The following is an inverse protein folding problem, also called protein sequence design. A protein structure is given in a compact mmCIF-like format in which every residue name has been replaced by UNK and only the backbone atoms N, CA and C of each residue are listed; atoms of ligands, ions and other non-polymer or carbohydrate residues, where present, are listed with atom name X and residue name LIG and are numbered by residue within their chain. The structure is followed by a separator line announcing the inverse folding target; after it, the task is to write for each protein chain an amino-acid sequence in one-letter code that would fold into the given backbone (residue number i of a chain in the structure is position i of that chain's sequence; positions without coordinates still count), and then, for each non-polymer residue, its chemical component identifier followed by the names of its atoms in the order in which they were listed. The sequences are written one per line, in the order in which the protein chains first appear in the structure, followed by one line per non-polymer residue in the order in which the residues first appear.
data_IF_545843208507
#
_entry.id   IF_545843208507
#
_cell.length_a   1.000
_cell.length_b   1.000
_cell.length_c   1.000
_cell.angle_alpha   90.00
_cell.angle_beta   90.00
_cell.angle_gamma   90.00
#
_symmetry.space_group_name_H-M   'P 1'
#
loop_
_entity.id
_entity.type
_entity.pdbx_description
1 polymer ?
#
# COMPACT_ATOMS: atom_id res chain seq x y z
N UNK A 1 -7.26 5.16 -23.40
CA UNK A 1 -7.88 5.04 -24.84
C UNK A 1 -9.27 5.79 -24.55
N UNK A 2 -10.21 6.17 -24.30
CA UNK A 2 -11.40 6.65 -24.24
C UNK A 2 -11.47 8.48 -23.95
N UNK A 3 -9.65 8.38 -23.07
CA UNK A 3 -9.73 10.18 -22.97
C UNK A 3 -9.24 10.40 -24.24
N UNK A 4 -8.36 9.33 -25.33
CA UNK A 4 -7.81 9.98 -26.39
C UNK A 4 -8.79 10.30 -27.13
N UNK A 5 -9.53 9.14 -27.24
CA UNK A 5 -10.83 9.73 -28.49
C UNK A 5 -11.36 10.67 -28.25
N UNK A 6 -11.67 11.40 -26.94
CA UNK A 6 -12.59 12.40 -26.85
C UNK A 6 -11.94 13.29 -26.46
N UNK A 7 -10.75 13.53 -26.65
CA UNK A 7 -9.66 14.62 -27.01
C UNK A 7 -9.96 14.80 -28.26
N UNK A 8 -9.74 13.93 -29.31
CA UNK A 8 -10.02 14.36 -30.81
C UNK A 8 -10.66 14.84 -30.59
N UNK A 9 -12.11 14.35 -30.27
CA UNK A 9 -13.88 14.91 -30.66
C UNK A 9 -13.59 16.43 -30.13
N UNK A 10 -13.44 16.59 -28.90
CA UNK A 10 -13.81 17.87 -28.61
C UNK A 10 -12.49 19.01 -28.48
N UNK A 11 -11.57 18.50 -29.26
CA UNK A 11 -10.77 19.69 -30.11
C UNK A 11 -10.95 21.20 -29.97
N UNK A 12 -11.81 21.24 -31.16
CA UNK A 12 -12.50 22.29 -31.43
C UNK A 12 -13.24 23.23 -30.74
N UNK A 13 -14.00 22.68 -29.40
CA UNK A 13 -14.60 23.23 -28.88
C UNK A 13 -14.58 23.79 -27.21
N UNK A 14 -13.19 23.40 -27.03
CA UNK A 14 -12.72 23.59 -25.38
C UNK A 14 -11.67 24.83 -25.65
N UNK A 15 -11.92 25.89 -24.75
CA UNK A 15 -10.56 26.63 -24.98
C UNK A 15 -8.77 26.44 -24.18
N UNK A 16 -7.68 26.87 -24.18
CA UNK A 16 -6.68 26.72 -23.94
C UNK A 16 -6.60 26.59 -22.68
N UNK A 17 -7.46 27.01 -21.89
CA UNK A 17 -7.17 26.87 -20.40
C UNK A 17 -7.77 25.40 -19.87
N UNK A 18 -9.65 25.42 -20.64
CA UNK A 18 -9.87 24.32 -20.05
C UNK A 18 -9.66 23.07 -20.92
N UNK A 19 -8.62 22.65 -22.22
CA UNK A 19 -7.76 21.87 -22.48
C UNK A 19 -6.54 21.40 -21.57
N UNK A 20 -6.33 22.62 -20.91
CA UNK A 20 -4.66 22.36 -19.92
C UNK A 20 -5.41 21.55 -18.80
N UNK A 21 -6.71 22.15 -18.26
CA UNK A 21 -6.95 21.37 -17.28
C UNK A 21 -7.36 20.22 -17.29
N UNK A 22 -7.75 20.00 -18.67
CA UNK A 22 -8.04 18.39 -18.58
C UNK A 22 -6.98 17.39 -19.09
N UNK A 23 -6.66 17.83 -19.66
CA UNK A 23 -4.74 16.96 -19.71
C UNK A 23 -4.50 16.99 -18.40
N UNK A 24 -4.29 17.65 -17.68
CA UNK A 24 -3.56 17.50 -16.64
C UNK A 24 -4.54 16.65 -15.55
N UNK A 25 -5.90 16.79 -15.79
CA UNK A 25 -6.61 15.67 -14.61
C UNK A 25 -6.80 14.35 -15.32
N UNK A 26 -6.27 14.20 -16.55
CA UNK A 26 -6.36 12.61 -17.05
C UNK A 26 -4.99 12.28 -16.51
N UNK A 27 -3.83 13.10 -17.22
CA UNK A 27 -2.13 12.58 -17.09
C UNK A 27 -2.28 12.37 -15.30
N UNK A 28 -2.70 13.40 -14.51
CA UNK A 28 -2.41 12.77 -13.28
C UNK A 28 -3.40 11.50 -13.11
N UNK A 29 -4.30 11.39 -12.83
CA UNK A 29 -5.00 10.68 -12.59
C UNK A 29 -5.09 8.65 -13.24
N UNK A 30 -4.24 8.78 -14.66
CA UNK A 30 -3.76 7.69 -15.56
C UNK A 30 -2.55 7.34 -14.84
N UNK A 31 -1.88 8.63 -14.67
CA UNK A 31 -0.30 8.21 -13.87
C UNK A 31 -0.53 7.66 -12.22
N UNK A 32 -1.69 8.13 -11.45
CA UNK A 32 -1.42 7.34 -10.25
C UNK A 32 -2.13 6.00 -10.40
N UNK A 33 -2.85 5.57 -11.16
CA UNK A 33 -3.74 4.37 -11.09
C UNK A 33 -2.75 3.29 -11.92
N UNK A 34 -1.39 3.79 -12.82
CA UNK A 34 -0.56 2.81 -13.03
C UNK A 34 0.16 2.95 -12.47
N UNK A 35 1.02 3.79 -11.20
CA UNK A 35 1.76 3.62 -10.23
C UNK A 35 1.61 3.11 -8.97
N UNK A 36 0.30 2.90 -8.85
CA UNK A 36 -0.46 2.32 -7.50
C UNK A 36 -0.14 0.63 -8.55
N UNK A 37 -0.93 0.87 -9.03
CA UNK A 37 -0.77 -1.06 -9.72
C UNK A 37 0.66 -1.27 -9.87
N UNK A 38 1.75 -0.70 -10.92
CA UNK A 38 2.93 -1.42 -10.73
C UNK A 38 4.19 -1.27 -9.28
N UNK A 39 3.00 -0.60 -8.18
CA UNK A 39 3.91 0.01 -7.05
C UNK A 39 3.45 -1.71 -6.74
N UNK A 40 2.48 -1.85 -6.46
CA UNK A 40 1.99 -3.23 -6.05
C UNK A 40 2.28 -4.80 -6.50
N UNK A 41 2.59 -4.56 -7.63
CA UNK A 41 3.47 -5.86 -8.51
C UNK A 41 4.83 -5.68 -8.18
N UNK A 42 5.89 -4.94 -8.22
CA UNK A 42 6.58 -4.55 -7.80
C UNK A 42 7.33 -4.42 -6.46
N UNK A 43 6.93 -4.57 -5.43
CA UNK A 43 6.95 -4.33 -3.82
C UNK A 43 8.53 -4.62 -3.55
N UNK A 44 8.78 -3.79 -3.00
CA UNK A 44 10.93 -3.51 -2.58
C UNK A 44 11.68 -3.44 -3.98
N UNK A 45 11.07 -2.53 -4.96
CA UNK A 45 12.09 -2.25 -5.97
C UNK A 45 11.49 -0.94 -6.22
N UNK A 46 10.90 0.35 -5.09
CA UNK A 46 10.64 1.23 -5.73
C UNK A 46 11.53 2.22 -6.98
N UNK A 47 12.54 1.75 -7.02
CA UNK A 47 13.29 2.10 -8.51
C UNK A 47 12.62 2.00 -9.19
N UNK A 48 12.43 0.90 -9.86
CA UNK A 48 11.63 0.22 -11.22
C UNK A 48 10.35 0.77 -11.29
N UNK A 49 9.56 0.25 -10.23
CA UNK A 49 7.56 0.81 -9.99
C UNK A 49 7.88 2.48 -10.54
N UNK A 50 9.00 3.16 -10.19
CA UNK A 50 8.62 4.66 -10.21
C UNK A 50 9.07 4.68 -11.78
N UNK A 51 10.15 4.17 -12.06
CA UNK A 51 10.46 4.13 -13.55
C UNK A 51 9.45 4.20 -14.75
N UNK A 52 8.86 3.18 -14.73
CA UNK A 52 7.63 2.40 -15.26
C UNK A 52 6.89 3.03 -15.33
N UNK A 53 6.03 3.39 -13.65
CA UNK A 53 4.71 4.16 -13.47
C UNK A 53 5.32 5.55 -14.43
N UNK A 54 5.95 6.25 -14.11
CA UNK A 54 6.17 7.48 -14.75
C UNK A 54 6.06 7.69 -16.20
N UNK A 55 7.28 6.89 -16.42
CA UNK A 55 7.22 6.81 -18.30
C UNK A 55 5.89 6.38 -18.58
N UNK A 56 4.85 5.58 -18.36
CA UNK A 56 3.52 5.13 -18.60
C UNK A 56 2.21 6.30 -18.60
N UNK A 57 2.69 7.50 -17.45
CA UNK A 57 1.85 8.16 -16.76
C UNK A 57 1.94 9.31 -17.90
N UNK A 58 3.30 10.19 -17.97
CA UNK A 58 3.95 10.30 -19.03
C UNK A 58 3.34 10.77 -20.33
N UNK A 59 3.34 9.37 -20.93
CA UNK A 59 2.86 8.88 -22.38
C UNK A 59 1.68 9.30 -22.05
N UNK A 60 0.64 8.17 -21.36
CA UNK A 60 -0.90 8.69 -21.37
C UNK A 60 -1.28 10.24 -21.55
N UNK A 61 -0.63 11.08 -20.16
CA UNK A 61 -0.84 12.33 -20.14
C UNK A 61 -0.51 13.52 -21.48
N UNK A 62 0.50 12.97 -22.16
CA UNK A 62 1.21 13.96 -23.21
C UNK A 62 -0.01 12.94 -24.12
N UNK A 63 0.09 11.69 -24.27
CA UNK A 63 -1.68 11.26 -25.82
C UNK A 63 -3.07 12.06 -25.10
N UNK A 64 -2.83 12.50 -24.14
CA UNK A 64 -4.44 13.07 -23.47
C UNK A 64 -4.25 14.37 -23.90
N UNK A 65 -2.91 15.41 -23.81
CA UNK A 65 -2.85 16.77 -24.69
C UNK A 65 -3.00 16.99 -25.79
N UNK A 66 -2.48 16.05 -26.48
CA UNK A 66 -1.38 16.55 -27.93
C UNK A 66 -2.57 16.46 -29.37
N UNK A 67 -4.08 16.45 -28.75
CA UNK A 67 -4.75 16.57 -29.46
C UNK A 67 -5.35 18.62 -29.28
N UNK A 68 -4.81 18.69 -28.46
CA UNK A 68 -5.31 20.13 -28.13
C UNK A 68 -3.96 21.25 -28.64
N UNK A 69 -2.83 20.48 -28.73
CA UNK A 69 -1.54 21.70 -29.05
C UNK A 69 -0.50 21.47 -27.76
N UNK A 70 0.53 22.32 -28.10
CA UNK A 70 1.76 21.94 -27.32
C UNK A 70 1.55 22.43 -25.95
N UNK A 71 0.52 23.30 -25.47
CA UNK A 71 0.67 23.88 -23.74
C UNK A 71 -0.01 23.17 -23.32
N UNK A 72 -1.23 22.60 -23.74
CA UNK A 72 -2.15 20.79 -22.90
C UNK A 72 -1.44 19.40 -23.22
N UNK A 73 -0.53 19.41 -23.77
CA UNK A 73 0.56 18.38 -24.06
C UNK A 73 1.83 18.44 -23.04
N UNK A 74 2.43 19.34 -22.66
CA UNK A 74 3.17 19.67 -21.61
C UNK A 74 2.78 19.14 -20.04
N UNK A 75 1.26 20.25 -19.87
CA UNK A 75 1.00 19.70 -18.65
C UNK A 75 0.82 18.50 -18.19
N UNK A 76 -0.36 17.62 -19.65
CA UNK A 76 -0.67 16.63 -19.68
C UNK A 76 0.55 15.62 -18.76
N UNK A 77 1.61 15.67 -19.60
CA UNK A 77 3.11 15.14 -19.85
C UNK A 77 3.45 15.60 -18.36
N UNK A 78 3.66 16.22 -17.95
CA UNK A 78 4.66 16.95 -16.67
C UNK A 78 3.29 16.10 -15.57
N UNK A 79 2.02 16.64 -15.65
CA UNK A 79 1.17 15.82 -14.71
C UNK A 79 0.92 14.62 -14.75
N UNK A 80 1.17 13.99 -15.77
CA UNK A 80 1.44 11.97 -16.01
C UNK A 80 2.65 11.50 -15.25
N UNK A 81 3.85 12.24 -15.55
CA UNK A 81 5.00 12.15 -14.77
C UNK A 81 4.43 11.83 -13.40
N UNK A 82 4.31 13.39 -12.49
CA UNK A 82 4.31 13.58 -11.29
C UNK A 82 3.24 12.39 -11.13
N UNK A 83 2.16 11.97 -11.45
CA UNK A 83 1.37 11.36 -11.24
C UNK A 83 1.32 10.07 -10.49
N UNK A 84 2.66 9.56 -11.87
CA UNK A 84 3.16 8.39 -11.76
C UNK A 84 4.05 7.69 -10.83
N UNK A 85 5.01 8.69 -10.68
CA UNK A 85 5.85 8.87 -9.59
C UNK A 85 5.27 8.68 -7.86
N UNK A 86 4.01 9.70 -7.30
CA UNK A 86 3.35 9.31 -6.28
C UNK A 86 2.80 8.53 -6.48
N UNK A 87 1.66 7.66 -7.87
CA UNK A 87 1.26 6.62 -7.39
C UNK A 87 2.16 5.35 -7.24
N UNK A 88 3.39 5.51 -7.47
CA UNK A 88 4.38 4.26 -7.24
C UNK A 88 4.34 3.91 -6.09
N UNK A 89 4.91 5.20 -5.07
CA UNK A 89 5.28 5.11 -3.90
C UNK A 89 4.01 5.02 -2.77
N UNK A 90 2.74 5.26 -3.21
CA UNK A 90 1.23 4.67 -2.56
C UNK A 90 1.32 3.43 -3.03
N UNK A 91 1.87 2.76 -4.18
CA UNK A 91 1.35 1.46 -4.02
C UNK A 91 2.63 0.29 -3.84
N UNK A 92 3.37 1.17 -3.51
CA UNK A 92 4.65 0.09 -2.48
C UNK A 92 4.50 0.47 -0.92
N UNK A 93 3.72 1.39 -0.43
CA UNK A 93 3.34 1.47 1.31
C UNK A 93 1.86 1.07 1.64
N UNK A 94 0.86 0.82 0.75
CA UNK A 94 0.01 -0.31 1.44
C UNK A 94 0.19 -1.73 1.01
N UNK A 95 -0.66 -2.10 1.56
CA UNK A 95 -0.67 -3.56 1.50
C UNK A 95 -1.46 -4.25 0.06
N UNK A 96 -0.98 -5.61 -0.14
CA UNK A 96 -1.72 -5.58 -1.97
C UNK A 96 -2.99 -6.06 -1.67
N UNK A 97 -3.47 -5.96 -1.01
CA UNK A 97 -5.44 -5.87 -0.74
C UNK A 97 -5.58 -4.36 -0.79
N UNK A 98 -4.99 -3.73 0.18
CA UNK A 98 -5.79 -2.33 -0.07
C UNK A 98 -5.02 -1.50 -1.08
N UNK A 99 -4.56 -2.05 -2.02
CA UNK A 99 -3.93 -2.02 -2.98
C UNK A 99 -4.76 -1.92 -4.65
N UNK A 100 -5.27 -3.27 -4.11
CA UNK A 100 -6.72 -3.33 -5.22
C UNK A 100 -7.91 -2.25 -4.97
N UNK A 101 -8.24 -2.13 -3.35
CA UNK A 101 -9.02 -1.18 -3.13
C UNK A 101 -8.67 0.49 -3.69
N UNK A 102 -7.44 0.78 -3.67
CA UNK A 102 -7.08 1.95 -3.85
C UNK A 102 -7.45 1.87 -5.62
N UNK A 103 -6.80 1.19 -6.53
CA UNK A 103 -6.59 1.18 -7.65
C UNK A 103 -8.32 1.39 -8.19
N UNK A 104 -9.47 0.66 -7.76
CA UNK A 104 -10.92 0.71 -8.00
C UNK A 104 -11.04 2.23 -7.95
N UNK A 105 -10.78 2.66 -6.56
CA UNK A 105 -11.15 4.46 -6.33
C UNK A 105 -10.49 5.17 -7.17
N UNK A 106 -9.06 5.20 -7.73
CA UNK A 106 -8.23 5.46 -8.81
C UNK A 106 -8.74 5.57 -10.06
N UNK A 107 -9.76 3.91 -10.92
CA UNK A 107 -10.14 3.67 -11.51
C UNK A 107 -11.43 4.77 -12.00
N UNK A 108 -12.30 4.64 -10.65
CA UNK A 108 -13.43 5.27 -10.51
C UNK A 108 -13.11 6.73 -10.88
N UNK A 109 -12.09 7.50 -10.22
CA UNK A 109 -11.68 8.92 -10.46
C UNK A 109 -11.50 8.95 -11.81
N UNK A 110 -10.58 8.42 -12.36
CA UNK A 110 -10.47 8.43 -13.69
C UNK A 110 -11.51 8.29 -14.64
N UNK A 111 -12.44 7.64 -14.56
CA UNK A 111 -13.67 7.48 -15.48
C UNK A 111 -14.41 8.86 -14.94
N UNK A 112 -15.00 8.93 -14.21
CA UNK A 112 -15.81 10.20 -13.93
C UNK A 112 -14.71 11.61 -14.69
N UNK A 113 -13.84 11.54 -14.63
CA UNK A 113 -12.89 12.88 -15.35
C UNK A 113 -12.90 12.74 -16.53
N UNK A 114 -13.99 11.56 -16.98
CA UNK A 114 -14.50 12.04 -18.71
C UNK A 114 -15.16 12.70 -18.81
N UNK A 115 -16.07 12.99 -17.78
CA UNK A 115 -17.57 13.96 -17.61
C UNK A 115 -16.94 15.06 -17.92
N UNK A 116 -15.48 15.45 -17.64
CA UNK A 116 -14.91 17.18 -17.74
C UNK A 116 -15.30 17.56 -19.45
N UNK A 117 -14.85 16.58 -20.65
CA UNK A 117 -15.23 17.06 -21.76
C UNK A 117 -16.24 17.62 -22.22
N UNK A 118 -17.41 16.93 -21.39
CA UNK A 118 -18.79 17.38 -21.73
C UNK A 118 -19.16 18.66 -20.75
N UNK A 119 -19.22 18.43 -19.98
CA UNK A 119 -18.68 19.43 -18.92
C UNK A 119 -18.55 21.07 -19.45
N UNK A 120 -17.00 21.21 -19.78
CA UNK A 120 -16.30 22.12 -20.69
C UNK A 120 -16.64 22.62 -21.92
N UNK A 121 -16.89 21.77 -22.86
CA UNK A 121 -17.42 21.56 -24.14
C UNK A 121 -19.28 22.37 -23.97
N UNK A 122 -19.77 22.40 -23.16
CA UNK A 122 -21.47 22.81 -22.72
C UNK A 122 -21.57 24.23 -23.25
N UNK A 123 -22.12 24.57 -23.74
CA UNK A 123 -22.47 26.16 -24.25
C UNK A 123 -23.68 26.85 -23.29
N UNK A 124 -24.08 25.88 -22.57
CA UNK A 124 -24.85 26.25 -21.56
C UNK A 124 -24.92 27.17 -20.45
N UNK A 125 -24.74 28.23 -20.04
CA UNK A 125 -24.18 29.26 -18.72
C UNK A 125 -24.77 28.58 -17.78
N UNK A 126 -23.68 27.97 -16.95
CA UNK A 126 -23.97 27.20 -15.15
C UNK A 126 -24.29 27.94 -14.47
N UNK A 127 -25.88 27.80 -14.18
CA UNK A 127 -26.97 28.42 -13.30
C UNK A 127 -27.47 27.87 -12.43
N UNK A 128 -27.64 26.21 -12.59
CA UNK A 128 -28.73 25.41 -11.97
C UNK A 128 -27.54 24.40 -10.61
N UNK A 129 -28.02 24.44 -9.76
CA UNK A 129 -27.45 23.42 -8.84
C UNK A 129 -27.52 21.81 -9.62
N UNK A 130 -28.26 21.56 -9.98
CA UNK A 130 -28.61 20.51 -10.67
C UNK A 130 -27.67 19.82 -11.78
N UNK A 131 -27.08 20.65 -12.21
CA UNK A 131 -26.41 20.18 -13.30
C UNK A 131 -24.70 19.76 -12.40
N UNK A 132 -24.05 20.63 -11.17
CA UNK A 132 -23.62 19.59 -10.50
C UNK A 132 -23.74 18.14 -9.72
N UNK A 133 -25.05 18.06 -9.56
CA UNK A 133 -25.84 16.96 -8.87
C UNK A 133 -25.18 15.45 -9.87
N UNK A 134 -25.55 15.83 -11.68
CA UNK A 134 -25.32 14.54 -12.66
C UNK A 134 -23.47 13.86 -12.39
N UNK A 135 -22.43 15.00 -12.34
CA UNK A 135 -21.36 14.02 -12.14
C UNK A 135 -21.02 13.64 -10.94
N UNK A 136 -21.44 14.56 -9.69
CA UNK A 136 -21.76 13.91 -8.65
C UNK A 136 -22.43 12.75 -8.36
N UNK A 137 -23.53 12.26 -8.98
CA UNK A 137 -24.11 11.05 -8.64
C UNK A 137 -23.22 10.04 -9.72
N UNK A 138 -22.95 10.30 -10.96
CA UNK A 138 -22.45 9.41 -11.46
C UNK A 138 -21.20 8.70 -10.74
N UNK A 139 -20.26 9.70 -10.11
CA UNK A 139 -18.78 9.41 -9.59
C UNK A 139 -19.58 8.24 -8.11
N UNK A 140 -20.58 9.03 -7.41
CA UNK A 140 -21.43 7.81 -6.56
C UNK A 140 -21.46 6.52 -6.55
N UNK A 141 -22.18 6.57 -7.89
CA UNK A 141 -22.82 5.49 -8.74
C UNK A 141 -21.74 4.46 -8.99
N UNK A 142 -20.78 4.80 -9.58
CA UNK A 142 -19.50 4.32 -9.80
C UNK A 142 -18.29 3.51 -8.69
N UNK A 143 -19.08 4.61 -7.63
CA UNK A 143 -17.72 4.44 -6.81
C UNK A 143 -18.72 3.17 -6.08
N UNK A 144 -19.75 3.24 -6.04
CA UNK A 144 -20.59 1.73 -5.22
C UNK A 144 -20.44 0.91 -5.60
N UNK A 145 -20.20 0.76 -7.25
CA UNK A 145 -20.68 -0.52 -7.83
C UNK A 145 -19.36 -1.24 -8.10
N UNK A 146 -18.34 -0.06 -8.27
CA UNK A 146 -16.84 -0.75 -8.10
C UNK A 146 -16.07 -1.39 -6.62
N UNK A 147 -16.99 -1.01 -5.65
CA UNK A 147 -16.75 -1.05 -4.51
C UNK A 147 -17.37 -2.59 -3.87
N UNK A 148 -18.95 -2.46 -3.95
CA UNK A 148 -19.50 -3.50 -3.63
C UNK A 148 -19.19 -4.04 -4.96
N UNK A 149 -18.47 -4.30 -6.33
CA UNK A 149 -18.24 -5.57 -7.27
C UNK A 149 -16.64 -6.40 -6.90
N UNK A 150 -15.75 -5.30 -5.83
CA UNK A 150 -15.23 -6.27 -4.92
C UNK A 150 -15.32 -7.04 -4.20
N UNK A 151 -16.04 -6.47 -3.14
CA UNK A 151 -16.80 -7.66 -1.69
C UNK A 151 -17.58 -8.97 -2.53
N UNK A 152 -18.13 -8.68 -3.72
CA UNK A 152 -19.00 -9.99 -4.76
C UNK A 152 -18.31 -10.92 -5.41
N UNK A 153 -16.87 -10.25 -5.69
CA UNK A 153 -15.60 -11.23 -6.43
C UNK A 153 -15.29 -12.26 -4.95
N UNK A 154 -14.79 -11.55 -3.78
CA UNK A 154 -14.58 -12.31 -2.57
C UNK A 154 -15.46 -13.60 -2.25
N UNK A 155 -16.78 -13.15 -2.70
CA UNK A 155 -18.13 -13.93 -2.53
C UNK A 155 -18.28 -15.26 -3.63
N UNK A 156 -17.67 -14.44 -4.48
CA UNK A 156 -17.75 -15.85 -5.60
C UNK A 156 -16.82 -16.38 -5.81
N UNK A 157 -15.04 -16.20 -5.70
CA UNK A 157 -13.80 -17.11 -5.04
C UNK A 157 -14.04 -18.13 -4.34
N UNK A 158 -15.09 -17.71 -3.55
CA UNK A 158 -15.56 -19.23 -2.30
C UNK A 158 -16.44 -20.10 -2.77
N UNK A 159 -16.97 -19.98 -4.15
CA UNK A 159 -18.14 -20.64 -4.61
C UNK A 159 -17.82 -21.70 -5.46
N UNK A 160 -16.50 -21.60 -6.42
CA UNK A 160 -15.76 -22.36 -7.32
C UNK A 160 -14.65 -22.98 -6.93
N UNK A 161 -13.80 -22.78 -5.45
CA UNK A 161 -12.92 -24.02 -5.35
C UNK A 161 -13.19 -24.76 -4.05
N UNK A 162 -14.24 -24.87 -3.50
CA UNK A 162 -14.41 -26.03 -2.84
C UNK A 162 -15.04 -27.14 -3.35
N UNK A 163 -14.40 -27.92 -4.06
CA UNK A 163 -14.56 -29.14 -4.67
C UNK A 163 -13.31 -29.64 -4.65
N UNK A 164 -12.30 -29.83 -3.29
CA UNK A 164 -11.37 -31.41 -3.40
C UNK A 164 -11.19 -31.12 -1.63
N UNK A 165 -11.75 -31.35 -0.75
CA UNK A 165 -11.20 -32.20 0.38
C UNK A 165 -9.98 -32.10 0.55
N UNK A 166 -9.08 -31.17 1.76
CA UNK A 166 -8.19 -32.04 2.11
C UNK A 166 -8.48 -31.80 3.89
N UNK A 167 -9.46 -33.00 4.41
CA UNK A 167 -8.87 -32.56 5.84
C UNK A 167 -7.73 -32.18 6.47
N UNK A 168 -7.30 -31.03 6.76
CA UNK A 168 -6.45 -31.29 7.68
C UNK A 168 -6.63 -31.00 8.90
N UNK A 169 -6.89 -31.72 10.16
CA UNK A 169 -6.92 -31.42 11.09
C UNK A 169 -6.66 -30.00 12.11
N UNK A 170 -7.23 -29.25 12.58
CA UNK A 170 -6.61 -28.60 13.53
C UNK A 170 -6.01 -29.01 14.69
N UNK A 171 -4.81 -29.49 14.75
CA UNK A 171 -4.09 -29.95 15.64
C UNK A 171 -4.29 -28.80 16.58
N UNK A 172 -4.80 -28.68 17.85
CA UNK A 172 -4.35 -27.81 19.14
C UNK A 172 -3.32 -28.69 19.36
N UNK A 173 -2.06 -27.20 18.93
CA UNK A 173 -0.68 -28.17 19.83
C UNK A 173 -0.23 -27.28 20.43
N UNK A 174 -1.63 -27.79 21.79
CA UNK A 174 -0.65 -28.55 23.15
C UNK A 174 0.69 -28.61 23.21
N UNK A 175 1.67 -27.55 23.03
CA UNK A 175 3.21 -27.88 23.10
C UNK A 175 3.98 -27.20 24.31
N UNK A 176 3.92 -28.54 25.30
CA UNK A 176 4.66 -29.14 26.42
C UNK A 176 5.98 -27.75 26.61
N UNK A 177 6.02 -27.34 27.25
CA UNK A 177 6.92 -26.69 28.21
C UNK A 177 8.39 -27.94 27.80
N UNK A 178 9.40 -26.76 26.72
CA UNK A 178 10.74 -26.84 27.25
C UNK A 178 10.97 -25.78 27.93
N UNK A 179 11.63 -26.39 29.04
CA UNK A 179 11.68 -25.53 30.49
C UNK A 179 12.86 -24.61 30.12
N UNK A 180 13.32 -24.38 29.17
CA UNK A 180 14.30 -23.76 28.95
C UNK A 180 14.15 -22.02 27.95
N UNK A 181 13.19 -22.27 27.33
CA UNK A 181 13.11 -20.52 26.65
C UNK A 181 12.21 -19.36 27.41
N UNK A 182 13.10 -18.10 27.48
CA UNK A 182 12.89 -16.71 27.89
C UNK A 182 11.68 -16.29 27.00
N UNK A 183 10.75 -16.70 27.56
CA UNK A 183 9.56 -15.54 26.98
C UNK A 183 9.59 -14.36 27.43
N UNK A 184 9.66 -13.38 26.18
CA UNK A 184 9.36 -12.23 25.86
C UNK A 184 8.18 -11.31 25.55
N UNK A 185 7.11 -10.79 25.99
CA UNK A 185 6.03 -10.31 25.27
C UNK A 185 5.93 -8.64 25.43
N UNK A 186 6.04 -8.41 24.30
CA UNK A 186 6.07 -6.61 23.96
C UNK A 186 5.01 -6.71 23.47
N UNK A 187 4.70 -5.63 24.37
CA UNK A 187 3.10 -5.19 24.18
C UNK A 187 2.84 -3.99 23.35
N UNK A 188 2.18 -3.33 22.35
CA UNK A 188 2.15 -2.10 22.22
C UNK A 188 0.57 -1.81 22.69
N UNK A 189 0.74 -0.14 23.29
CA UNK A 189 -0.67 0.59 23.80
C UNK A 189 -1.22 0.93 22.68
N UNK A 190 -2.44 1.48 22.32
CA UNK A 190 -3.49 2.29 21.59
C UNK A 190 -2.07 3.85 21.78
N UNK A 191 -2.44 4.84 21.23
CA UNK A 191 -2.12 6.07 20.73
C UNK A 191 -0.72 6.36 22.16
N UNK A 192 -0.05 5.82 21.82
CA UNK A 192 1.25 5.54 22.87
C UNK A 192 2.49 6.00 22.48
N UNK A 193 2.41 4.92 21.21
CA UNK A 193 4.11 4.62 20.14
C UNK A 193 4.86 4.54 21.11
N UNK A 194 4.68 3.22 22.05
CA UNK A 194 5.69 2.88 22.81
C UNK A 194 5.59 1.23 22.73
N UNK A 195 6.80 0.53 23.25
CA UNK A 195 7.40 -1.09 23.30
C UNK A 195 6.75 -0.96 25.23
N UNK A 196 6.31 -1.78 25.55
CA UNK A 196 6.37 -2.60 27.02
C UNK A 196 6.75 -3.60 27.42
N UNK A 197 7.45 -4.34 27.70
CA UNK A 197 8.92 -2.99 28.32
C UNK A 197 9.58 -2.13 26.88
N UNK A 198 9.99 -1.50 27.30
CA UNK A 198 11.01 -0.89 26.29
C UNK A 198 12.19 -1.15 26.19
N UNK A 199 12.72 -2.28 27.62
CA UNK A 199 14.33 -2.93 27.34
C UNK A 199 14.02 -3.95 27.61
N UNK A 200 14.43 -5.01 27.42
CA UNK A 200 14.92 -6.42 27.32
C UNK A 200 15.91 -7.38 27.55
N UNK A 201 16.13 -7.88 28.52
CA UNK A 201 17.36 -8.87 28.41
C UNK A 201 17.13 -9.95 28.57
N UNK A 202 18.52 -10.29 27.28
CA UNK A 202 18.52 -11.71 26.80
C UNK A 202 19.89 -12.52 27.73
N UNK A 203 19.76 -13.69 27.03
CA UNK A 203 21.80 -14.29 27.31
C UNK A 203 21.97 -14.65 25.68
N UNK A 204 22.95 -14.75 25.59
CA UNK A 204 23.62 -15.58 24.52
C UNK A 204 23.26 -16.49 24.72
N UNK A 205 22.97 -17.38 23.28
CA UNK A 205 23.31 -18.53 23.39
C UNK A 205 21.68 -19.49 24.04
N UNK A 206 20.90 -18.59 24.47
CA UNK A 206 19.57 -19.34 25.30
C UNK A 206 18.43 -18.51 23.87
N UNK A 207 17.85 -19.67 23.94
CA UNK A 207 16.62 -19.30 23.00
C UNK A 207 15.59 -18.18 24.03
N UNK A 208 14.88 -17.49 23.07
CA UNK A 208 14.15 -17.12 23.43
C UNK A 208 12.69 -16.78 22.18
N UNK A 209 11.88 -16.62 23.24
CA UNK A 209 10.46 -16.23 22.61
C UNK A 209 9.89 -14.92 22.63
N UNK A 210 9.62 -14.18 21.08
CA UNK A 210 9.50 -12.52 21.22
C UNK A 210 7.94 -12.60 20.74
N UNK A 211 6.97 -12.04 21.82
CA UNK A 211 5.69 -12.21 20.80
C UNK A 211 5.58 -10.16 21.28
N UNK A 212 4.89 -9.96 19.80
CA UNK A 212 4.16 -8.84 19.48
C UNK A 212 2.93 -8.47 19.44
N UNK A 213 2.11 -8.25 20.74
CA UNK A 213 1.07 -8.14 21.23
C UNK A 213 0.58 -6.77 20.79
N UNK A 214 -0.13 -6.03 19.71
CA UNK A 214 -0.60 -4.91 19.36
C UNK A 214 -1.59 -4.50 19.44
N UNK A 215 -1.86 -3.95 20.47
CA UNK A 215 -3.21 -3.45 21.28
C UNK A 215 -4.53 -2.35 20.18
N UNK A 216 -3.29 -1.57 19.49
CA UNK A 216 -3.86 -0.25 18.64
C UNK A 216 -4.67 -0.65 18.09
N UNK A 217 -4.85 0.43 17.26
CA UNK A 217 -5.96 0.60 16.04
C UNK A 217 -4.90 0.24 14.80
N UNK A 218 -4.12 1.28 14.59
CA UNK A 218 -3.15 1.09 13.59
C UNK A 218 -1.93 -0.37 13.33
N UNK A 219 -1.85 -0.31 12.75
CA UNK A 219 -0.56 -1.46 12.39
C UNK A 219 0.80 -1.14 13.13
N UNK A 220 1.45 -2.07 13.69
CA UNK A 220 2.87 -2.02 14.01
C UNK A 220 3.87 -3.36 13.97
N UNK A 221 5.34 -3.01 13.99
CA UNK A 221 6.28 -4.00 13.59
C UNK A 221 7.66 -3.62 14.61
N UNK A 222 8.15 -4.46 14.51
CA UNK A 222 9.44 -4.43 15.49
C UNK A 222 10.56 -4.71 13.71
N UNK A 223 11.73 -4.28 14.14
CA UNK A 223 13.07 -3.99 13.04
C UNK A 223 14.00 -4.39 14.25
N UNK A 224 15.07 -5.28 14.27
CA UNK A 224 16.14 -5.11 14.88
C UNK A 224 17.18 -5.56 13.89
N UNK A 225 18.08 -4.07 13.87
CA UNK A 225 18.99 -4.00 12.59
C UNK A 225 20.38 -4.86 13.40
N UNK A 226 21.17 -5.85 12.61
CA UNK A 226 22.36 -6.25 13.03
C UNK A 226 22.40 -7.17 14.41
N UNK A 227 21.73 -7.81 14.47
CA UNK A 227 21.52 -8.90 15.64
C UNK A 227 21.82 -10.25 14.77
N UNK A 228 22.75 -10.87 15.39
CA UNK A 228 23.54 -12.59 14.74
C UNK A 228 22.24 -13.17 15.64
N UNK A 229 21.46 -14.06 14.75
CA UNK A 229 20.25 -15.01 15.46
C UNK A 229 20.16 -16.31 14.93
N UNK A 230 20.14 -17.02 15.81
CA UNK A 230 19.69 -18.73 14.84
C UNK A 230 18.02 -18.15 14.95
N UNK A 231 16.83 -18.29 13.54
CA UNK A 231 16.02 -18.29 13.76
C UNK A 231 15.30 -20.24 13.88
N UNK A 232 14.38 -20.20 14.30
CA UNK A 232 14.12 -21.47 14.57
C UNK A 232 12.58 -22.29 14.16
N UNK A 233 11.75 -21.13 13.51
CA UNK A 233 10.35 -21.29 12.77
C UNK A 233 10.43 -21.54 11.40
N UNK A 234 9.83 -22.33 11.04
CA UNK A 234 9.40 -22.95 9.50
C UNK A 234 8.47 -22.02 8.79
N UNK A 235 8.23 -21.12 8.68
CA UNK A 235 7.26 -20.35 7.75
C UNK A 235 8.06 -19.80 6.78
N UNK A 236 7.84 -20.52 5.56
CA UNK A 236 8.36 -20.08 4.25
C UNK A 236 8.98 -19.08 4.01
N UNK A 237 9.99 -17.99 3.77
CA UNK A 237 10.47 -17.16 3.18
C UNK A 237 11.73 -16.55 3.72
N UNK A 238 12.61 -17.58 4.05
CA UNK A 238 14.26 -17.48 4.84
C UNK A 238 14.61 -17.83 3.68
N UNK A 239 15.34 -16.88 3.18
CA UNK A 239 16.80 -17.04 2.30
C UNK A 239 18.11 -17.38 2.76
N UNK A 240 18.42 -18.41 2.49
CA UNK A 240 19.86 -18.90 3.17
C UNK A 240 21.12 -17.85 3.34
N UNK A 241 21.21 -17.73 4.82
CA UNK A 241 22.71 -16.94 4.63
C UNK A 241 22.70 -16.87 6.09
N UNK A 242 24.39 -17.68 6.66
CA UNK A 242 24.82 -16.33 7.96
C UNK A 242 24.89 -15.62 8.17
N UNK A 243 23.56 -14.16 7.55
CA UNK A 243 24.51 -12.99 7.85
C UNK A 243 23.77 -12.43 8.75
N UNK A 244 24.11 -11.32 8.91
CA UNK A 244 23.33 -10.16 9.86
C UNK A 244 21.76 -10.41 9.52
N UNK A 245 21.12 -10.83 10.25
CA UNK A 245 19.52 -10.67 9.90
C UNK A 245 18.95 -9.30 10.09
N UNK A 246 18.43 -8.70 9.35
CA UNK A 246 17.35 -8.10 9.45
C UNK A 246 16.15 -8.71 10.20
N UNK A 247 16.51 -8.39 11.79
CA UNK A 247 14.85 -9.01 12.32
C UNK A 247 13.74 -7.91 12.00
N UNK A 248 12.63 -8.64 11.79
CA UNK A 248 11.64 -8.21 11.18
C UNK A 248 10.08 -8.85 11.84
N UNK A 249 9.50 -8.17 12.95
CA UNK A 249 8.30 -8.78 13.12
C UNK A 249 6.80 -7.92 12.81
N UNK A 250 5.80 -8.09 12.22
CA UNK A 250 4.66 -7.22 12.22
C UNK A 250 3.59 -7.94 12.36
N UNK A 251 2.64 -7.11 13.49
CA UNK A 251 1.80 -7.20 14.11
C UNK A 251 0.26 -6.43 13.28
N UNK A 252 -0.23 -7.01 12.80
CA UNK A 252 -1.98 -6.44 12.68
C UNK A 252 -2.52 -5.57 13.71
N UNK A 253 -3.78 -4.39 13.43
CA UNK A 253 -4.10 -4.09 14.26
C UNK A 253 -5.04 -4.91 15.35
N UNK A 254 -4.68 -4.58 16.47
CA UNK A 254 -5.53 -5.67 17.01
C UNK A 254 -5.15 -7.21 17.18
N UNK A 255 -3.48 -7.77 16.68
CA UNK A 255 -3.63 -8.98 16.34
C UNK A 255 -2.22 -8.95 17.21
N UNK A 256 -1.70 -10.60 17.20
CA UNK A 256 -0.67 -10.62 17.73
C UNK A 256 0.45 -11.29 16.93
N UNK A 257 1.91 -11.36 17.04
CA UNK A 257 2.70 -12.05 15.94
C UNK A 257 4.29 -12.49 17.18
N UNK A 258 4.52 -13.94 17.01
CA UNK A 258 5.30 -14.50 17.80
C UNK A 258 6.21 -14.80 17.04
N UNK A 259 7.80 -15.19 17.14
CA UNK A 259 8.82 -15.69 16.29
C UNK A 259 9.69 -16.25 17.80
N UNK A 260 10.58 -17.16 17.30
CA UNK A 260 11.49 -17.66 18.36
C UNK A 260 12.71 -17.87 17.70
N UNK A 261 13.90 -17.16 18.46
CA UNK A 261 15.09 -17.00 18.30
C UNK A 261 16.45 -17.47 18.86
N UNK A 262 17.46 -17.62 18.77
CA UNK A 262 18.88 -17.81 19.46
C UNK A 262 19.59 -16.52 19.37
N UNK A 263 19.82 -15.75 19.99
CA UNK A 263 20.56 -14.49 20.09
C UNK A 263 22.20 -15.02 20.18
N UNK A 264 23.23 -14.98 18.95
CA UNK A 264 23.93 -16.10 19.03
C UNK A 264 25.57 -14.69 19.48
N UNK A 265 25.37 -13.42 19.61
CA UNK A 265 26.21 -12.24 19.98
C UNK A 265 25.49 -11.62 21.13
N UNK A 266 26.59 -11.27 22.12
CA UNK A 266 26.39 -10.59 23.56
C UNK A 266 26.59 -9.17 22.62
N UNK A 267 25.44 -8.02 22.73
CA UNK A 267 25.61 -6.92 23.07
C UNK A 267 24.45 -5.89 23.15
N UNK A 268 24.21 -4.89 23.09
CA UNK A 268 23.33 -3.54 22.86
C UNK A 268 22.12 -3.39 21.48
N UNK A 269 21.40 -3.65 21.38
CA UNK A 269 20.40 -4.22 19.90
C UNK A 269 19.34 -3.07 20.40
N UNK A 270 18.89 -1.92 18.82
CA UNK A 270 18.35 -1.31 19.13
C UNK A 270 17.35 -1.96 18.02
N UNK A 271 15.90 -1.52 19.07
CA UNK A 271 14.87 -2.22 17.82
C UNK A 271 13.68 -1.04 17.47
N UNK A 272 12.95 -0.65 16.76
CA UNK A 272 12.25 0.26 16.40
C UNK A 272 10.79 0.24 15.46
N UNK A 273 9.85 0.66 15.44
CA UNK A 273 8.69 0.51 14.34
C UNK A 273 9.20 1.06 13.39
N UNK A 274 8.88 0.56 11.80
CA UNK A 274 9.34 1.04 10.85
C UNK A 274 8.48 2.23 10.05
N UNK A 275 6.81 2.19 10.84
CA UNK A 275 5.86 2.68 10.23
C UNK A 275 5.93 4.00 10.44
N UNK A 276 6.15 5.09 8.98
CA UNK A 276 6.33 6.40 9.21
C UNK A 276 5.93 7.04 10.37
N UNK A 277 7.06 7.84 11.01
CA UNK A 277 6.91 8.71 12.17
C UNK A 277 6.89 7.80 13.56
N UNK A 278 6.63 6.74 13.13
CA UNK A 278 6.25 6.12 14.63
C UNK A 278 7.18 6.04 15.49
N UNK A 279 9.04 5.64 14.99
CA UNK A 279 10.18 5.85 15.39
C UNK A 279 10.52 6.97 15.78
N UNK A 280 10.03 8.09 14.78
CA UNK A 280 10.11 9.46 15.38
C UNK A 280 9.40 9.92 16.78
N UNK A 281 8.16 9.55 16.76
CA UNK A 281 7.83 9.50 18.30
C UNK A 281 8.02 9.12 18.95
N UNK A 282 8.98 8.21 19.09
CA UNK A 282 9.36 7.74 20.24
C UNK A 282 9.40 6.17 20.44
N UNK A 283 9.25 5.24 19.23
CA UNK A 283 8.33 3.92 19.31
C UNK A 283 9.95 2.86 18.74
N UNK A 284 11.01 3.00 19.67
CA UNK A 284 12.01 2.75 20.28
C UNK A 284 12.34 1.55 21.26
N UNK A 285 12.75 0.60 21.33
CA UNK A 285 13.17 -0.13 22.21
C UNK A 285 14.76 -0.72 22.25
N UNK A 286 15.12 -1.57 23.52
CA UNK A 286 16.53 -2.10 23.68
C UNK A 286 16.51 -3.29 23.79
N UNK A 287 17.07 -4.29 23.43
CA UNK A 287 17.79 -5.66 23.66
C UNK A 287 18.93 -6.08 23.87
N UNK A 288 18.83 -5.77 25.24
CA UNK A 288 20.50 -6.15 26.07
C UNK A 288 20.58 -8.02 25.98
N UNK A 289 21.54 -8.43 25.20
CA UNK A 289 21.96 -10.05 25.36
C UNK A 289 23.66 -10.11 26.33
N UNK A 290 23.61 -10.54 27.41
CA UNK A 290 24.81 -10.63 27.88
C UNK A 290 25.22 -12.04 27.62
#
# INVERSE_FOLDING_TARGET
MAAFMLSIKFRNQLTKMQAMVIAMAMGMNLGLTAGVLFGAIFQGNLYTSTLVSSGIGALAGLACGIAFGILPSLEGFMSGLMGGMMGAMLGEMVSRDQAFTLLNILLTLTASSLLLYNIFSSKTSIREKKWFLKPALTYILLFSFLYFGNQLDKSKAISFFNTSNTEQNHEEHDNKSTLNAKEVVLTVYPSKFTYTPSDITLNKGQEAALTLSNLDNVDHDIEIKQIAVKKLDNNKHANHGTDQADFHLHASRKSEAALRFTPLESGVFKFYCTIPGHKENGMIGTITVN
#
